data_IF_676374737092
#
_entry.id   IF_676374737092
#
_cell.length_a   1.000
_cell.length_b   1.000
_cell.length_c   1.000
_cell.angle_alpha   90.00
_cell.angle_beta   90.00
_cell.angle_gamma   90.00
#
_symmetry.space_group_name_H-M   'P 1'
#
loop_
_entity.id
_entity.type
_entity.pdbx_description
1 polymer ?
#
# COMPACT_ATOMS: atom_id res chain seq x y z
N UNK A 1 -40.76 -30.62 14.79
CA UNK A 1 -39.85 -30.95 13.77
C UNK A 1 -38.09 -29.91 13.94
N UNK A 2 -37.15 -30.24 14.04
CA UNK A 2 -35.67 -29.69 14.47
C UNK A 2 -35.31 -29.11 13.08
N UNK A 3 -35.71 -27.70 13.11
CA UNK A 3 -34.52 -26.86 12.46
C UNK A 3 -33.08 -27.25 12.36
N UNK A 4 -32.20 -27.09 12.10
CA UNK A 4 -31.04 -26.99 12.37
C UNK A 4 -30.36 -25.73 11.92
N UNK A 5 -30.48 -24.89 13.23
CA UNK A 5 -29.71 -23.69 13.28
C UNK A 5 -28.03 -23.94 13.00
N UNK A 6 -27.91 -23.83 11.22
CA UNK A 6 -26.67 -23.17 10.70
C UNK A 6 -25.95 -22.15 11.46
N UNK A 7 -25.29 -22.28 12.51
CA UNK A 7 -24.90 -21.49 13.41
C UNK A 7 -23.41 -21.53 12.17
N UNK A 8 -23.52 -20.30 11.42
CA UNK A 8 -22.13 -19.73 10.47
C UNK A 8 -21.01 -19.98 11.57
N UNK A 9 -20.24 -21.15 11.35
CA UNK A 9 -19.18 -20.86 12.12
C UNK A 9 -18.06 -19.94 11.65
N UNK A 10 -17.97 -18.94 12.38
CA UNK A 10 -17.26 -17.59 11.95
C UNK A 10 -15.81 -17.95 11.17
N UNK A 11 -15.71 -18.14 9.50
CA UNK A 11 -14.86 -17.95 9.11
C UNK A 11 -14.04 -17.28 8.65
N UNK A 12 -13.84 -15.98 9.23
CA UNK A 12 -12.82 -14.92 9.56
C UNK A 12 -11.95 -14.47 9.90
N UNK A 13 -11.20 -15.63 10.84
CA UNK A 13 -9.98 -15.69 11.65
C UNK A 13 -9.00 -16.24 11.00
N UNK A 14 -9.27 -17.40 9.75
CA UNK A 14 -8.23 -17.98 8.86
C UNK A 14 -7.66 -17.28 7.69
N UNK A 15 -8.62 -16.20 7.29
CA UNK A 15 -8.41 -15.38 6.42
C UNK A 15 -7.50 -14.16 6.93
N UNK A 16 -7.56 -13.12 7.54
CA UNK A 16 -6.50 -11.99 7.97
C UNK A 16 -5.15 -12.98 8.56
N UNK A 17 -5.13 -13.98 9.21
CA UNK A 17 -3.56 -14.71 9.47
C UNK A 17 -3.05 -14.81 8.05
N UNK A 18 -3.39 -15.54 7.25
CA UNK A 18 -3.28 -15.98 6.02
C UNK A 18 -2.90 -14.68 4.62
N UNK A 19 -3.44 -13.63 5.33
CA UNK A 19 -3.23 -12.59 4.41
C UNK A 19 -1.76 -11.65 4.89
N UNK A 20 -1.42 -12.01 6.48
CA UNK A 20 -0.77 -11.38 7.13
C UNK A 20 0.54 -11.82 6.90
N UNK A 21 0.62 -13.73 6.46
CA UNK A 21 1.82 -14.53 6.24
C UNK A 21 1.72 -14.27 4.75
N UNK A 22 0.82 -13.83 3.83
CA UNK A 22 1.08 -14.08 2.46
C UNK A 22 2.52 -12.17 2.20
N UNK A 23 2.24 -11.18 3.26
CA UNK A 23 2.26 -9.98 2.97
C UNK A 23 3.69 -9.95 3.99
N UNK A 24 3.99 -10.55 4.91
CA UNK A 24 5.23 -10.95 5.42
C UNK A 24 6.18 -11.32 4.77
N UNK A 25 6.02 -12.63 3.62
CA UNK A 25 6.94 -13.13 2.31
C UNK A 25 6.71 -12.34 1.16
N UNK A 26 6.07 -11.30 1.02
CA UNK A 26 5.97 -10.39 0.08
C UNK A 26 6.78 -9.26 0.28
N UNK A 27 6.95 -9.02 1.63
CA UNK A 27 7.79 -8.05 1.94
C UNK A 27 9.25 -8.79 1.81
N UNK A 28 9.55 -9.42 2.12
CA UNK A 28 10.80 -10.17 2.63
C UNK A 28 11.15 -10.52 0.79
N UNK A 29 10.44 -10.98 0.29
CA UNK A 29 10.52 -11.15 -1.40
C UNK A 29 11.00 -9.69 -2.15
N UNK A 30 10.13 -8.59 -1.51
CA UNK A 30 10.46 -7.08 -2.10
C UNK A 30 11.90 -7.11 -1.91
N UNK A 31 12.77 -7.08 -0.79
CA UNK A 31 13.67 -6.51 -0.11
C UNK A 31 14.71 -7.65 -0.86
N UNK A 32 14.77 -8.49 -1.58
CA UNK A 32 15.62 -9.33 -2.49
C UNK A 32 15.39 -8.99 -3.94
N UNK A 33 14.56 -7.56 -4.24
CA UNK A 33 14.06 -7.23 -5.95
C UNK A 33 13.05 -7.96 -6.42
N UNK A 34 12.47 -9.19 -6.20
CA UNK A 34 11.65 -9.57 -6.23
C UNK A 34 10.08 -8.71 -7.23
N UNK A 35 10.13 -8.01 -8.39
CA UNK A 35 9.21 -7.94 -8.65
C UNK A 35 7.99 -8.35 -9.30
N UNK A 36 8.00 -9.71 -8.95
CA UNK A 36 6.61 -10.25 -8.45
C UNK A 36 5.30 -9.67 -7.56
N UNK A 37 6.51 -10.23 -6.21
CA UNK A 37 6.34 -9.24 -4.69
C UNK A 37 6.12 -8.27 -5.11
N UNK A 38 6.84 -7.51 -5.59
CA UNK A 38 6.11 -5.77 -5.60
C UNK A 38 4.39 -5.82 -6.18
N UNK A 39 4.77 -6.50 -7.32
CA UNK A 39 3.17 -6.04 -8.04
C UNK A 39 1.92 -7.15 -7.17
N UNK A 40 2.06 -8.23 -6.48
CA UNK A 40 1.49 -7.91 -5.41
C UNK A 40 1.19 -7.24 -4.62
N UNK A 41 2.25 -6.51 -3.96
CA UNK A 41 2.05 -5.61 -2.87
C UNK A 41 0.92 -4.23 -3.11
N UNK A 42 1.94 -3.92 -4.88
CA UNK A 42 0.94 -3.08 -5.00
C UNK A 42 -0.61 -3.06 -5.34
N UNK A 43 -0.97 -4.25 -5.57
CA UNK A 43 -2.40 -5.10 -5.87
C UNK A 43 -3.33 -4.88 -4.69
N UNK A 44 -2.20 -5.24 -3.09
CA UNK A 44 -3.07 -5.46 -1.95
C UNK A 44 -3.44 -4.23 -1.55
N UNK A 45 -2.53 -2.91 -1.84
CA UNK A 45 -2.37 -1.48 -1.70
C UNK A 45 -3.53 -0.43 -2.87
N UNK A 46 -3.83 -1.45 -4.11
CA UNK A 46 -4.58 -0.24 -4.60
C UNK A 46 -5.93 0.14 -4.49
N UNK A 47 -6.26 -0.08 -3.36
CA UNK A 47 -7.91 0.44 -3.17
C UNK A 47 -7.42 1.64 -2.14
N UNK A 48 -6.28 1.56 -1.58
CA UNK A 48 -5.63 2.87 -0.52
C UNK A 48 -5.01 4.09 -1.48
N UNK A 49 -4.19 3.23 -1.66
CA UNK A 49 -3.67 4.25 -3.47
C UNK A 49 -4.31 5.23 -3.94
N UNK A 50 -5.59 4.54 -4.54
CA UNK A 50 -6.45 5.32 -5.05
C UNK A 50 -7.28 6.03 -4.93
N UNK A 51 -7.93 5.59 -3.16
CA UNK A 51 -8.49 6.31 -2.74
C UNK A 51 -7.38 8.18 -1.85
N UNK A 52 -6.70 7.66 -1.61
CA UNK A 52 -5.58 8.60 -1.49
C UNK A 52 -5.35 9.70 -2.19
N UNK A 53 -5.32 9.07 -3.67
CA UNK A 53 -5.26 9.87 -4.88
C UNK A 53 -6.59 10.80 -5.42
N UNK A 54 -7.27 9.97 -5.09
CA UNK A 54 -8.77 10.73 -5.32
C UNK A 54 -9.15 11.79 -4.38
N UNK A 55 -8.73 11.75 -2.85
CA UNK A 55 -9.16 12.69 -2.10
C UNK A 55 -8.26 13.66 -2.23
N UNK A 56 -7.11 13.82 -3.22
CA UNK A 56 -5.96 15.04 -3.79
C UNK A 56 -6.22 15.80 -4.90
N UNK A 57 -7.18 14.86 -6.04
CA UNK A 57 -7.36 15.53 -7.09
C UNK A 57 -8.55 14.62 -7.89
N UNK A 58 -9.39 15.81 -8.40
CA UNK A 58 -10.40 15.10 -9.27
C UNK A 58 -9.80 14.55 -10.84
N UNK A 59 -9.00 15.53 -10.78
CA UNK A 59 -8.52 14.69 -12.41
C UNK A 59 -7.84 13.69 -12.46
N UNK A 60 -8.61 12.72 -13.53
CA UNK A 60 -7.80 11.83 -13.62
C UNK A 60 -6.34 11.54 -13.87
N UNK A 61 -5.50 12.40 -14.75
CA UNK A 61 -4.58 12.13 -15.10
C UNK A 61 -3.04 12.36 -14.20
N UNK A 62 -3.84 13.63 -12.99
CA UNK A 62 -3.47 13.83 -11.83
C UNK A 62 -3.02 12.75 -11.00
N UNK A 63 -4.50 11.88 -10.89
CA UNK A 63 -4.96 10.58 -9.98
C UNK A 63 -3.73 9.57 -10.11
N UNK A 64 -3.52 9.05 -11.58
CA UNK A 64 -2.97 8.35 -12.33
C UNK A 64 -1.28 8.72 -11.78
N UNK A 65 -0.83 9.56 -11.47
CA UNK A 65 1.07 9.84 -11.50
C UNK A 65 0.48 9.93 -9.73
N UNK A 66 -0.09 10.46 -9.33
CA UNK A 66 -0.36 10.17 -7.21
C UNK A 66 -0.40 8.91 -7.15
N UNK A 67 -0.90 7.39 -7.68
CA UNK A 67 -1.04 6.58 -7.32
C UNK A 67 0.18 5.82 -8.18
N UNK A 68 0.93 6.17 -8.78
CA UNK A 68 2.71 5.73 -9.42
C UNK A 68 3.07 6.03 -8.37
N UNK A 69 3.39 7.51 -7.53
CA UNK A 69 3.76 7.58 -6.93
C UNK A 69 4.01 7.03 -5.36
N UNK A 70 2.46 7.19 -5.46
CA UNK A 70 2.12 6.27 -3.97
C UNK A 70 3.06 4.73 -4.65
N UNK A 71 2.84 3.59 -5.19
CA UNK A 71 3.43 2.69 -5.51
C UNK A 71 5.12 3.00 -5.07
N UNK A 72 5.74 3.87 -5.81
CA UNK A 72 6.94 4.20 -5.26
C UNK A 72 7.09 4.64 -3.95
N UNK A 73 6.12 5.57 -3.30
CA UNK A 73 6.21 5.20 -1.64
C UNK A 73 6.15 3.75 -0.85
N UNK A 74 5.59 3.23 -1.60
CA UNK A 74 5.00 1.76 -1.20
C UNK A 74 6.28 0.81 -1.08
N UNK A 75 7.20 0.93 -1.90
CA UNK A 75 8.30 0.13 -2.50
C UNK A 75 9.30 0.39 -1.26
N UNK A 76 9.63 1.81 -1.15
CA UNK A 76 10.27 2.53 -0.09
C UNK A 76 10.14 2.06 0.80
N UNK A 77 8.92 1.78 1.42
CA UNK A 77 8.45 1.74 2.61
C UNK A 77 8.69 -0.07 2.75
N UNK A 78 8.63 -0.98 1.74
CA UNK A 78 8.33 -2.58 1.78
C UNK A 78 10.31 -2.50 1.80
N UNK A 79 11.06 -1.29 1.49
CA UNK A 79 12.49 -2.08 1.36
C UNK A 79 12.94 -1.48 3.03
N UNK A 80 12.35 -0.65 3.73
CA UNK A 80 13.21 0.37 5.23
C UNK A 80 12.46 -0.83 5.76
N UNK A 81 11.23 -1.16 6.12
CA UNK A 81 10.65 -2.06 7.04
C UNK A 81 11.05 -3.21 7.88
N UNK A 82 11.09 -3.31 9.03
CA UNK A 82 11.73 -4.37 9.56
C UNK A 82 10.85 -5.65 9.75
N UNK A 83 10.58 -6.48 9.62
CA UNK A 83 9.83 -7.81 9.61
C UNK A 83 9.74 -8.23 10.95
N UNK A 84 10.62 -7.61 12.05
CA UNK A 84 10.66 -8.39 13.29
C UNK A 84 9.74 -7.44 13.85
N UNK A 85 9.14 -6.48 13.60
CA UNK A 85 7.42 -5.73 13.92
C UNK A 85 6.67 -5.90 13.86
N UNK A 86 5.83 -7.34 12.73
CA UNK A 86 5.36 -7.96 12.44
C UNK A 86 4.23 -7.38 11.63
N UNK A 87 4.23 -8.08 9.82
CA UNK A 87 3.28 -7.46 9.08
C UNK A 87 1.94 -6.61 9.09
N UNK A 88 1.38 -6.30 10.38
CA UNK A 88 -0.07 -6.11 10.74
C UNK A 88 0.20 -4.27 10.40
N UNK A 89 1.80 -4.11 11.47
CA UNK A 89 2.36 -3.11 11.60
C UNK A 89 2.75 -2.35 10.14
N UNK A 90 3.08 -3.05 8.86
CA UNK A 90 3.38 -2.68 7.86
C UNK A 90 2.22 -1.51 7.05
N UNK A 91 1.15 -1.57 7.36
CA UNK A 91 0.07 -0.95 6.57
C UNK A 91 0.51 0.41 7.21
N UNK A 92 0.01 0.86 8.68
CA UNK A 92 0.74 1.86 9.60
C UNK A 92 1.80 2.91 8.64
N UNK A 93 2.96 2.03 8.91
CA UNK A 93 4.52 2.25 8.56
C UNK A 93 4.41 2.62 6.92
N UNK A 94 4.12 2.10 6.17
CA UNK A 94 3.76 2.61 4.44
C UNK A 94 3.14 3.69 3.86
N UNK A 95 1.99 4.21 5.25
CA UNK A 95 1.31 5.38 5.23
C UNK A 95 2.06 6.57 4.75
N UNK A 96 3.23 6.61 5.75
CA UNK A 96 3.80 7.42 6.38
C UNK A 96 4.68 8.13 4.79
N UNK A 97 5.04 6.93 4.00
CA UNK A 97 6.11 6.70 2.95
C UNK A 97 5.09 7.12 1.83
N UNK A 98 3.92 6.68 1.75
CA UNK A 98 2.55 6.83 0.80
C UNK A 98 2.15 8.22 0.20
N UNK A 99 2.23 8.59 1.58
CA UNK A 99 1.76 10.29 1.45
C UNK A 99 3.12 11.21 1.33
N UNK A 100 3.73 11.03 1.63
CA UNK A 100 5.09 11.60 1.71
C UNK A 100 5.59 11.46 0.04
N UNK A 101 5.40 10.54 -0.71
CA UNK A 101 5.35 10.13 -1.70
C UNK A 101 4.55 11.21 -3.12
N UNK A 102 3.09 10.95 -2.33
CA UNK A 102 2.30 11.34 -3.35
C UNK A 102 2.16 12.76 -3.08
N UNK A 103 2.69 13.29 -1.70
CA UNK A 103 3.11 15.08 -1.93
C UNK A 103 4.11 15.76 -2.23
N UNK A 104 5.29 14.61 -2.63
CA UNK A 104 6.55 15.69 -3.02
C UNK A 104 5.89 15.42 -4.72
N UNK A 105 5.16 14.33 -5.28
CA UNK A 105 4.57 14.33 -6.43
C UNK A 105 3.57 15.55 -6.98
N UNK A 106 2.64 15.81 -5.85
CA UNK A 106 1.83 16.82 -5.81
C UNK A 106 1.99 18.28 -6.32
N UNK A 107 3.00 18.36 -5.17
CA UNK A 107 4.27 19.79 -5.79
C UNK A 107 4.66 20.01 -6.58
N UNK A 108 3.87 19.67 -8.02
CA UNK A 108 4.46 20.32 -9.44
C UNK A 108 4.95 21.98 -8.89
N UNK A 109 6.46 22.12 -9.37
CA UNK A 109 6.69 23.37 -9.72
C UNK A 109 7.14 24.56 -9.02
N UNK A 110 6.87 24.53 -7.83
CA UNK A 110 7.14 25.83 -7.54
C UNK A 110 8.36 26.07 -6.97
N UNK A 111 9.12 25.15 -6.59
CA UNK A 111 10.33 25.21 -5.88
C UNK A 111 11.36 24.61 -6.95
N UNK A 112 10.87 23.78 -8.17
CA UNK A 112 11.78 23.78 -9.49
C UNK A 112 11.51 24.97 -10.61
N UNK A 113 10.80 25.92 -10.35
CA UNK A 113 10.81 27.38 -10.99
C UNK A 113 11.50 28.21 -9.96
N UNK A 114 11.21 28.56 -8.66
CA UNK A 114 12.33 29.20 -8.03
C UNK A 114 13.80 28.94 -8.00
N UNK A 115 14.03 27.63 -8.80
CA UNK A 115 15.71 27.29 -8.39
C UNK A 115 16.04 27.04 -10.00
N UNK A 116 14.91 26.89 -10.60
CA UNK A 116 15.68 27.38 -12.55
C UNK A 116 16.25 28.21 -12.68
N UNK A 117 18.16 28.10 -12.88
CA UNK A 117 18.98 29.52 -12.95
C UNK A 117 18.72 29.50 -14.55
#
# INVERSE_FOLDING_TARGET
MKIPLNMGASSNTSGRAAQNKALERDLAAVKKGDWTAKNNLAKSFANLLRSLAEKRSQDPTTINTLVEAGKEGLYTAAAKFKLDQGAERFHVFALDFVEKAMDNKGKGGFFAWLFRR
#
